data_IF_582463356361
#
_entry.id   IF_582463356361
#
_cell.length_a   1.000
_cell.length_b   1.000
_cell.length_c   1.000
_cell.angle_alpha   90.00
_cell.angle_beta   90.00
_cell.angle_gamma   90.00
#
_symmetry.space_group_name_H-M   'P 1'
#
loop_
_entity.id
_entity.type
_entity.pdbx_description
1 polymer ?
#
# COMPACT_ATOMS: atom_id res chain seq x y z
N UNK A 1 -12.26 35.28 -16.74
CA UNK A 1 -13.72 35.92 -15.63
C UNK A 1 -13.65 34.16 -15.13
N UNK A 2 -13.21 34.56 -13.87
CA UNK A 2 -12.94 33.13 -13.33
C UNK A 2 -14.55 33.01 -12.27
N UNK A 3 -15.25 32.22 -12.85
CA UNK A 3 -16.79 31.57 -12.40
C UNK A 3 -16.48 31.39 -10.91
N UNK A 4 -17.05 31.81 -9.70
CA UNK A 4 -17.04 31.43 -8.56
C UNK A 4 -17.43 30.19 -8.17
N UNK A 5 -17.18 29.20 -8.98
CA UNK A 5 -17.80 27.62 -8.32
C UNK A 5 -18.41 27.43 -7.20
N UNK A 6 -19.26 27.41 -6.78
CA UNK A 6 -20.30 27.27 -5.22
C UNK A 6 -19.48 26.39 -4.62
N UNK A 7 -18.81 26.14 -3.72
CA UNK A 7 -18.83 25.10 -2.88
C UNK A 7 -19.91 24.10 -2.69
N UNK A 8 -19.25 22.93 -2.83
CA UNK A 8 -20.62 21.93 -2.50
C UNK A 8 -19.87 20.72 -1.87
N UNK A 9 -20.79 19.80 -1.15
CA UNK A 9 -21.02 18.56 -0.52
C UNK A 9 -20.16 17.56 -2.08
N UNK A 10 -19.37 16.78 -1.35
CA UNK A 10 -18.67 15.31 -2.92
C UNK A 10 -19.97 14.40 -3.14
N UNK A 11 -20.09 14.61 -4.10
CA UNK A 11 -21.33 13.55 -4.79
C UNK A 11 -20.91 11.82 -4.16
N UNK A 12 -19.13 12.09 -3.94
CA UNK A 12 -19.02 10.39 -3.81
C UNK A 12 -19.49 9.68 -2.72
N UNK A 13 -20.49 8.52 -2.73
CA UNK A 13 -20.80 7.83 -1.75
C UNK A 13 -20.19 7.66 -0.39
N UNK A 14 -19.29 7.25 -0.41
CA UNK A 14 -18.47 7.42 0.67
C UNK A 14 -17.34 8.53 0.69
N UNK A 15 -17.65 9.12 0.63
CA UNK A 15 -16.94 10.22 0.73
C UNK A 15 -17.05 10.76 2.43
N UNK A 16 -15.55 11.32 2.95
CA UNK A 16 -15.95 11.10 4.44
C UNK A 16 -14.47 12.10 4.32
N UNK A 17 -15.14 13.11 5.40
CA UNK A 17 -13.74 14.05 6.02
C UNK A 17 -12.91 14.21 6.81
N UNK A 18 -12.91 12.62 7.98
CA UNK A 18 -12.42 12.09 8.80
C UNK A 18 -13.52 12.78 10.41
N UNK A 19 -14.90 13.37 9.78
CA UNK A 19 -15.47 13.13 10.93
C UNK A 19 -16.79 12.79 10.55
N UNK A 20 -16.81 12.18 9.75
CA UNK A 20 -18.08 11.49 8.98
C UNK A 20 -18.97 12.32 8.35
N UNK A 21 -18.59 13.44 8.11
CA UNK A 21 -19.08 14.61 6.84
C UNK A 21 -18.70 14.36 5.65
N UNK A 22 -19.53 14.62 4.72
CA UNK A 22 -18.54 14.45 2.90
C UNK A 22 -17.78 15.74 2.95
N UNK A 23 -16.58 16.05 2.31
CA UNK A 23 -15.38 16.75 1.74
C UNK A 23 -16.08 17.85 1.09
N UNK A 24 -16.20 19.21 1.57
CA UNK A 24 -16.77 20.28 0.47
C UNK A 24 -15.87 20.27 -0.40
N UNK A 25 -16.23 20.80 -1.69
CA UNK A 25 -15.68 20.68 -3.05
C UNK A 25 -15.90 21.44 -3.72
N UNK A 26 -15.10 22.82 -4.95
CA UNK A 26 -15.66 23.20 -6.12
C UNK A 26 -15.97 22.27 -7.40
N UNK A 27 -15.75 21.14 -7.26
CA UNK A 27 -15.72 20.48 -8.17
C UNK A 27 -17.32 19.39 -7.76
N UNK A 28 -17.63 18.61 -8.82
CA UNK A 28 -19.01 17.89 -7.93
C UNK A 28 -18.16 16.34 -7.18
N UNK A 29 -16.96 16.14 -7.49
CA UNK A 29 -16.07 15.31 -6.75
C UNK A 29 -14.39 15.47 -6.50
N UNK A 30 -14.15 15.40 -4.91
CA UNK A 30 -13.17 16.03 -4.91
C UNK A 30 -11.83 14.93 -5.14
N UNK A 31 -10.73 15.61 -5.19
CA UNK A 31 -9.34 14.71 -6.21
C UNK A 31 -9.32 13.27 -5.39
N UNK A 32 -9.23 13.50 -4.14
CA UNK A 32 -9.04 12.03 -3.74
C UNK A 32 -10.15 11.01 -4.05
N UNK A 33 -11.81 11.52 -4.21
CA UNK A 33 -12.20 10.51 -4.48
C UNK A 33 -12.73 9.96 -5.51
N UNK A 34 -11.91 11.48 -7.02
CA UNK A 34 -11.46 10.96 -8.10
C UNK A 34 -10.31 9.37 -8.22
N UNK A 35 -9.03 10.12 -7.82
CA UNK A 35 -8.24 9.00 -7.61
C UNK A 35 -8.98 7.75 -7.12
N UNK A 36 -9.62 7.53 -6.10
CA UNK A 36 -10.01 6.24 -5.56
C UNK A 36 -11.26 5.62 -6.67
N UNK A 37 -12.01 6.64 -7.19
CA UNK A 37 -13.10 6.11 -8.14
C UNK A 37 -11.68 5.41 -9.79
N UNK A 38 -11.02 6.26 -10.08
CA UNK A 38 -9.82 5.74 -11.30
C UNK A 38 -9.61 4.60 -10.72
N UNK A 39 -9.39 4.14 -9.67
CA UNK A 39 -8.57 3.15 -9.10
C UNK A 39 -9.39 1.74 -9.41
N UNK A 40 -10.68 2.33 -8.73
CA UNK A 40 -11.67 1.38 -8.93
C UNK A 40 -11.93 0.55 -10.33
N UNK A 41 -12.04 1.36 -11.17
CA UNK A 41 -12.29 1.72 -12.80
C UNK A 41 -11.51 0.22 -13.23
N UNK A 42 -9.73 0.53 -13.09
CA UNK A 42 -9.00 0.24 -12.85
C UNK A 42 -8.98 -1.63 -12.09
N UNK A 43 -9.23 -1.55 -11.41
CA UNK A 43 -9.46 -2.75 -10.63
C UNK A 43 -10.08 -3.55 -11.19
N UNK A 44 -11.53 -3.17 -11.32
CA UNK A 44 -12.56 -3.72 -12.22
C UNK A 44 -12.08 -4.13 -13.82
N UNK A 45 -11.10 -3.30 -14.56
CA UNK A 45 -11.36 -4.04 -15.77
C UNK A 45 -9.88 -4.87 -15.38
N UNK A 46 -9.36 -4.90 -14.73
CA UNK A 46 -8.11 -6.05 -14.02
C UNK A 46 -9.07 -7.27 -14.12
N UNK A 47 -10.11 -7.14 -13.01
CA UNK A 47 -10.97 -8.56 -13.07
C UNK A 47 -11.77 -8.95 -14.04
N UNK A 48 -12.51 -8.19 -15.08
CA UNK A 48 -12.58 -8.29 -16.19
C UNK A 48 -11.37 -9.28 -17.04
N UNK A 49 -10.69 -8.73 -17.05
CA UNK A 49 -9.39 -9.21 -18.05
C UNK A 49 -8.66 -10.57 -17.36
N UNK A 50 -8.73 -10.81 -15.99
CA UNK A 50 -8.38 -12.21 -15.44
C UNK A 50 -9.73 -13.47 -15.72
N UNK A 51 -10.93 -12.92 -15.51
CA UNK A 51 -12.41 -13.57 -15.81
C UNK A 51 -12.41 -14.15 -17.47
N UNK A 52 -11.86 -13.37 -18.67
CA UNK A 52 -11.88 -14.21 -19.61
C UNK A 52 -10.43 -14.29 -20.15
N UNK A 53 -8.98 -13.96 -19.72
CA UNK A 53 -7.86 -14.95 -19.69
C UNK A 53 -7.89 -15.96 -19.04
N UNK A 54 -7.83 -16.10 -17.81
CA UNK A 54 -7.35 -17.13 -16.77
C UNK A 54 -8.06 -17.78 -16.15
N UNK A 55 -9.27 -17.68 -16.50
CA UNK A 55 -10.47 -19.04 -16.06
C UNK A 55 -10.91 -20.02 -17.52
N UNK A 56 -11.33 -21.43 -17.07
CA UNK A 56 -11.14 -22.15 -18.27
C UNK A 56 -12.72 -21.83 -18.71
N UNK A 57 -12.83 -21.62 -20.13
CA UNK A 57 -13.81 -21.22 -21.14
C UNK A 57 -14.76 -22.27 -20.90
N UNK A 58 -15.92 -21.88 -20.92
CA UNK A 58 -17.17 -23.27 -21.07
C UNK A 58 -16.88 -24.31 -22.55
N UNK A 59 -16.44 -25.14 -22.40
CA UNK A 59 -16.68 -25.93 -23.22
C UNK A 59 -17.81 -26.14 -24.32
N UNK A 60 -17.36 -25.37 -25.82
CA UNK A 60 -18.86 -25.73 -26.64
C UNK A 60 -20.00 -26.96 -26.64
N UNK A 61 -20.97 -26.77 -26.36
CA UNK A 61 -21.79 -28.23 -26.38
C UNK A 61 -21.90 -28.72 -27.78
N UNK A 62 -21.05 -30.09 -27.08
CA UNK A 62 -20.71 -31.02 -28.54
C UNK A 62 -20.13 -32.16 -27.98
N UNK A 63 -19.44 -32.28 -26.76
CA UNK A 63 -18.84 -33.24 -26.13
C UNK A 63 -19.01 -33.42 -25.03
N UNK A 64 -19.74 -34.42 -24.03
CA UNK A 64 -20.48 -34.66 -23.14
C UNK A 64 -19.78 -35.18 -21.96
N UNK A 65 -19.11 -34.25 -21.33
CA UNK A 65 -18.80 -34.10 -20.19
C UNK A 65 -19.69 -34.42 -18.92
N UNK A 66 -19.46 -35.54 -18.17
CA UNK A 66 -20.26 -36.32 -16.97
C UNK A 66 -21.13 -35.63 -16.27
N UNK A 67 -22.42 -36.38 -15.79
CA UNK A 67 -23.33 -35.21 -14.98
C UNK A 67 -22.52 -34.70 -13.86
N UNK A 68 -23.53 -33.64 -13.38
CA UNK A 68 -22.92 -32.70 -12.81
C UNK A 68 -23.20 -33.39 -10.94
N UNK A 69 -22.57 -32.82 -9.85
CA UNK A 69 -23.00 -33.78 -8.89
C UNK A 69 -23.81 -32.86 -8.30
N UNK A 70 -24.54 -33.70 -7.35
CA UNK A 70 -25.99 -33.52 -6.74
C UNK A 70 -25.96 -32.58 -5.42
N UNK A 71 -24.71 -32.05 -5.47
CA UNK A 71 -24.78 -30.44 -4.43
C UNK A 71 -25.62 -29.54 -4.49
N UNK A 72 -26.53 -28.72 -3.94
CA UNK A 72 -26.41 -27.15 -4.46
C UNK A 72 -25.07 -26.25 -5.02
N UNK A 73 -25.43 -26.86 -6.00
CA UNK A 73 -23.75 -26.09 -6.79
C UNK A 73 -24.05 -25.13 -7.53
N UNK A 74 -23.41 -24.28 -7.46
CA UNK A 74 -22.84 -23.34 -7.63
C UNK A 74 -22.10 -23.71 -9.29
N UNK A 75 -22.97 -23.04 -9.84
CA UNK A 75 -22.62 -22.85 -11.70
C UNK A 75 -21.35 -23.40 -11.65
N UNK A 76 -20.96 -24.51 -12.88
CA UNK A 76 -19.85 -24.59 -13.47
C UNK A 76 -18.42 -23.19 -13.59
N UNK A 77 -17.60 -23.58 -12.36
CA UNK A 77 -16.87 -22.24 -12.90
C UNK A 77 -16.67 -21.49 -13.71
N UNK A 78 -16.03 -21.68 -14.81
CA UNK A 78 -16.62 -21.58 -16.54
C UNK A 78 -18.00 -20.34 -16.75
N UNK A 79 -18.61 -21.28 -16.25
CA UNK A 79 -20.42 -20.25 -16.30
C UNK A 79 -20.09 -19.53 -15.35
N UNK A 80 -19.89 -19.49 -14.02
CA UNK A 80 -19.72 -18.24 -13.57
C UNK A 80 -18.91 -17.09 -14.00
N UNK A 81 -17.81 -17.68 -14.44
CA UNK A 81 -16.47 -16.46 -14.91
C UNK A 81 -17.18 -15.97 -16.10
N UNK A 82 -18.14 -16.58 -16.96
CA UNK A 82 -18.67 -16.04 -18.16
C UNK A 82 -19.88 -14.82 -17.84
N UNK A 83 -20.37 -15.34 -16.69
CA UNK A 83 -21.34 -14.34 -16.56
C UNK A 83 -20.75 -12.93 -15.65
N UNK A 84 -20.03 -13.41 -14.89
CA UNK A 84 -19.42 -11.91 -14.37
C UNK A 84 -18.66 -11.65 -15.37
N UNK A 85 -17.94 -11.63 -16.44
CA UNK A 85 -17.24 -11.08 -17.34
C UNK A 85 -18.51 -10.04 -18.01
N UNK A 86 -19.30 -10.96 -17.99
CA UNK A 86 -20.63 -10.21 -19.10
C UNK A 86 -21.75 -9.01 -18.21
N UNK A 87 -21.59 -9.23 -16.94
CA UNK A 87 -21.71 -8.22 -15.94
C UNK A 87 -21.56 -6.64 -15.99
N UNK A 88 -19.65 -7.30 -15.59
CA UNK A 88 -18.88 -6.07 -16.49
C UNK A 88 -18.53 -5.39 -17.06
N UNK A 89 -18.69 -6.01 -18.35
CA UNK A 89 -18.85 -5.73 -19.67
C UNK A 89 -20.26 -4.57 -19.82
N UNK A 90 -21.26 -4.86 -19.62
CA UNK A 90 -22.20 -4.74 -19.45
C UNK A 90 -22.62 -3.45 -18.09
N UNK A 91 -21.86 -3.32 -17.41
CA UNK A 91 -21.83 -1.80 -16.20
C UNK A 91 -20.47 -0.78 -17.55
N UNK A 92 -19.55 -1.31 -17.60
CA UNK A 92 -18.81 -0.05 -18.56
C UNK A 92 -19.88 0.26 -19.99
N UNK A 93 -20.13 -0.91 -20.80
CA UNK A 93 -21.38 -0.18 -21.88
C UNK A 93 -22.01 0.52 -21.28
N UNK A 94 -22.90 0.23 -20.16
CA UNK A 94 -24.09 1.48 -19.55
C UNK A 94 -23.41 2.36 -19.32
N UNK A 95 -22.45 2.81 -18.45
CA UNK A 95 -21.43 4.07 -18.12
C UNK A 95 -21.51 4.56 -19.01
N UNK A 96 -20.67 3.99 -20.19
CA UNK A 96 -20.23 5.01 -21.39
C UNK A 96 -21.24 5.29 -22.31
N UNK A 97 -22.58 4.88 -22.42
CA UNK A 97 -23.85 5.39 -23.07
C UNK A 97 -24.35 6.33 -22.55
N UNK A 98 -24.38 6.37 -21.45
CA UNK A 98 -25.13 7.42 -20.14
C UNK A 98 -23.93 8.13 -20.20
N UNK A 99 -22.80 8.35 -19.98
CA UNK A 99 -21.73 9.46 -20.97
C UNK A 99 -22.00 10.22 -21.55
N UNK A 100 -21.98 9.41 -23.08
CA UNK A 100 -22.03 9.98 -24.22
C UNK A 100 -23.03 10.70 -24.55
N UNK A 101 -24.92 10.32 -23.68
CA UNK A 101 -25.70 11.25 -23.33
C UNK A 101 -25.28 12.32 -22.57
N UNK A 102 -25.01 12.28 -21.56
CA UNK A 102 -24.79 13.31 -20.83
C UNK A 102 -23.99 14.53 -21.43
N UNK A 103 -22.98 14.02 -22.64
CA UNK A 103 -22.17 14.45 -22.94
C UNK A 103 -22.76 15.32 -24.65
N UNK A 104 -23.75 14.64 -25.11
CA UNK A 104 -24.44 15.12 -26.64
C UNK A 104 -23.25 14.29 -27.67
N UNK A 105 -22.76 13.14 -27.16
CA UNK A 105 -22.09 12.43 -28.20
C UNK A 105 -23.30 11.33 -28.81
N UNK A 106 -23.08 11.01 -30.34
CA UNK A 106 -23.68 10.64 -30.84
C UNK A 106 -22.81 8.86 -30.61
N UNK A 107 -23.45 7.78 -29.88
CA UNK A 107 -22.20 6.82 -29.46
C UNK A 107 -23.32 5.81 -29.58
N UNK A 108 -23.29 4.82 -30.99
CA UNK A 108 -24.44 3.35 -31.05
C UNK A 108 -23.71 2.58 -30.46
N UNK A 109 -24.02 1.50 -29.85
CA UNK A 109 -23.49 0.09 -29.96
C UNK A 109 -23.44 -0.43 -30.70
N UNK A 110 -22.58 -1.05 -31.53
CA UNK A 110 -22.32 -1.53 -32.39
C UNK A 110 -22.53 -3.28 -32.05
N UNK A 111 -23.42 -3.84 -32.57
CA UNK A 111 -23.47 -5.34 -31.97
C UNK A 111 -23.06 -6.37 -32.70
N UNK A 112 -22.48 -5.77 -33.79
CA UNK A 112 -21.40 -6.91 -34.41
C UNK A 112 -19.90 -7.12 -34.14
N UNK A 113 -19.78 -5.79 -33.12
CA UNK A 113 -18.22 -5.91 -32.60
C UNK A 113 -18.78 -7.01 -31.57
N UNK A 114 -17.29 -8.19 -31.33
CA UNK A 114 -17.28 -8.69 -30.66
C UNK A 114 -17.32 -8.05 -28.80
N UNK A 115 -17.73 -8.63 -27.86
CA UNK A 115 -17.90 -8.14 -26.49
C UNK A 115 -16.42 -7.31 -25.80
N UNK A 116 -15.05 -8.36 -25.84
CA UNK A 116 -14.03 -7.73 -25.37
C UNK A 116 -14.18 -6.64 -26.29
N UNK A 117 -14.05 -6.54 -27.77
CA UNK A 117 -13.88 -5.03 -28.33
C UNK A 117 -14.36 -4.21 -27.65
N UNK A 118 -16.03 -4.25 -27.56
CA UNK A 118 -16.66 -3.61 -27.16
C UNK A 118 -16.22 -2.75 -25.90
N UNK A 119 -16.26 -3.45 -24.73
CA UNK A 119 -15.78 -3.32 -23.22
C UNK A 119 -14.79 -2.34 -23.56
N UNK A 120 -13.46 -2.95 -24.12
CA UNK A 120 -12.40 -2.19 -24.26
C UNK A 120 -12.30 -0.78 -24.79
N UNK A 121 -13.52 -0.66 -26.12
CA UNK A 121 -13.93 0.63 -26.18
C UNK A 121 -14.72 1.55 -25.25
N UNK A 122 -15.68 1.10 -24.49
CA UNK A 122 -15.91 1.73 -23.53
C UNK A 122 -14.69 2.37 -21.92
N UNK A 123 -14.34 1.27 -21.64
CA UNK A 123 -13.51 1.85 -20.52
C UNK A 123 -12.28 2.78 -21.05
N UNK A 124 -11.83 2.74 -22.36
CA UNK A 124 -11.12 3.71 -23.38
C UNK A 124 -11.40 4.81 -23.21
N UNK A 125 -12.94 4.75 -23.48
CA UNK A 125 -13.83 6.30 -23.89
C UNK A 125 -13.79 6.60 -22.16
N UNK A 126 -14.75 6.04 -21.55
CA UNK A 126 -14.52 6.51 -19.92
C UNK A 126 -13.27 6.67 -19.58
N UNK A 127 -12.34 6.28 -19.52
CA UNK A 127 -10.84 6.66 -19.31
C UNK A 127 -10.27 7.87 -19.65
N UNK A 128 -10.47 8.30 -20.89
CA UNK A 128 -10.11 9.42 -21.67
C UNK A 128 -10.93 10.47 -20.82
N UNK A 129 -12.21 10.51 -20.51
CA UNK A 129 -13.60 11.53 -20.40
C UNK A 129 -13.46 11.42 -18.69
N UNK A 130 -12.47 10.61 -18.33
CA UNK A 130 -12.62 11.00 -17.12
C UNK A 130 -13.12 11.72 -15.84
N UNK A 131 -12.59 13.21 -16.20
CA UNK A 131 -12.23 14.43 -15.39
C UNK A 131 -14.17 14.92 -16.20
N UNK A 132 -14.96 14.40 -17.03
CA UNK A 132 -15.87 14.98 -17.49
C UNK A 132 -17.05 13.79 -16.91
N UNK A 133 -16.64 12.20 -17.14
CA UNK A 133 -17.53 11.66 -16.24
C UNK A 133 -17.56 11.72 -14.91
N UNK A 134 -16.30 12.30 -14.14
CA UNK A 134 -16.86 12.47 -12.53
C UNK A 134 -17.13 13.55 -12.12
N UNK A 135 -17.09 14.64 -13.29
CA UNK A 135 -18.73 16.16 -13.32
C UNK A 135 -19.83 15.55 -13.52
N UNK A 136 -20.02 14.75 -14.03
CA UNK A 136 -21.65 13.93 -14.91
C UNK A 136 -22.33 12.73 -13.42
N UNK A 137 -23.72 13.42 -13.40
CA UNK A 137 -24.35 12.36 -12.23
C UNK A 137 -24.36 10.90 -12.49
N UNK A 138 -24.00 10.34 -13.80
CA UNK A 138 -23.46 8.87 -13.67
C UNK A 138 -22.50 8.60 -13.51
N UNK A 139 -21.61 9.37 -12.55
CA UNK A 139 -20.42 8.87 -11.63
C UNK A 139 -21.37 8.29 -10.28
N UNK A 140 -22.46 9.06 -10.04
CA UNK A 140 -22.89 8.66 -8.98
C UNK A 140 -23.44 7.19 -8.76
N UNK A 141 -24.24 6.87 -9.75
CA UNK A 141 -24.75 5.70 -9.98
C UNK A 141 -23.73 4.31 -10.43
N UNK A 142 -22.52 5.06 -11.36
CA UNK A 142 -21.96 3.88 -11.17
C UNK A 142 -20.60 3.45 -10.47
N UNK A 143 -20.15 4.03 -9.42
CA UNK A 143 -19.06 4.09 -8.35
C UNK A 143 -19.85 2.80 -7.52
N UNK A 144 -20.98 2.39 -7.13
CA UNK A 144 -21.71 1.69 -5.99
C UNK A 144 -21.17 0.10 -7.50
N UNK A 145 -21.95 0.25 -8.16
CA UNK A 145 -22.20 -0.64 -9.06
C UNK A 145 -20.82 -1.62 -9.60
N UNK A 146 -19.39 -0.59 -9.83
CA UNK A 146 -18.31 -0.96 -9.98
C UNK A 146 -17.60 -1.57 -8.91
N UNK A 147 -17.50 -1.16 -7.78
CA UNK A 147 -17.28 -1.22 -6.48
C UNK A 147 -17.75 -3.23 -6.11
N UNK A 148 -19.29 -3.07 -6.39
CA UNK A 148 -19.91 -3.86 -5.67
C UNK A 148 -19.34 -5.15 -6.69
N UNK A 149 -19.29 -4.95 -8.23
CA UNK A 149 -18.88 -5.89 -9.21
C UNK A 149 -17.51 -6.46 -8.69
N UNK A 150 -16.68 -5.42 -8.28
CA UNK A 150 -14.73 -5.92 -7.74
C UNK A 150 -15.41 -6.66 -6.45
N UNK A 151 -16.11 -6.24 -6.04
CA UNK A 151 -15.81 -7.31 -4.47
C UNK A 151 -16.88 -8.10 -4.46
N UNK A 152 -17.46 -8.83 -5.47
CA UNK A 152 -18.26 -10.06 -5.75
C UNK A 152 -17.01 -10.64 -6.31
N UNK A 153 -16.55 -10.29 -7.56
CA UNK A 153 -15.48 -10.79 -8.51
C UNK A 153 -13.92 -11.63 -7.20
N UNK A 154 -13.52 -10.47 -6.17
CA UNK A 154 -12.76 -10.64 -5.18
C UNK A 154 -13.18 -11.77 -4.53
N UNK A 155 -14.17 -11.83 -4.05
CA UNK A 155 -14.70 -12.54 -3.01
C UNK A 155 -15.04 -13.79 -3.61
N UNK A 156 -14.98 -14.60 -5.11
CA UNK A 156 -15.04 -15.80 -5.12
C UNK A 156 -14.05 -16.34 -5.82
N UNK A 157 -12.84 -15.19 -5.98
CA UNK A 157 -11.80 -15.54 -6.43
C UNK A 157 -10.70 -15.66 -5.12
N UNK A 158 -11.46 -15.51 -4.35
CA UNK A 158 -10.40 -15.85 -2.90
C UNK A 158 -9.71 -14.83 -2.33
N UNK A 159 -10.00 -13.55 -3.42
CA UNK A 159 -8.81 -12.47 -3.08
C UNK A 159 -9.32 -11.36 -1.89
N UNK A 160 -10.24 -11.59 -1.64
CA UNK A 160 -10.58 -10.93 -0.06
C UNK A 160 -10.62 -11.79 1.19
N UNK A 161 -9.96 -13.40 0.66
CA UNK A 161 -9.67 -13.78 2.01
C UNK A 161 -8.24 -12.96 2.74
N UNK A 162 -8.37 -12.74 4.07
CA UNK A 162 -7.40 -12.04 4.61
C UNK A 162 -6.50 -13.03 5.41
N UNK A 163 -5.39 -13.14 3.94
CA UNK A 163 -4.45 -14.05 4.19
C UNK A 163 -3.45 -13.28 5.60
N UNK A 164 -3.38 -13.82 6.58
CA UNK A 164 -2.27 -13.31 7.58
C UNK A 164 -1.54 -14.36 7.48
N UNK A 165 -0.60 -13.86 7.36
CA UNK A 165 1.20 -14.55 7.18
C UNK A 165 1.91 -14.61 8.91
N UNK A 166 1.74 -15.78 9.45
CA UNK A 166 2.33 -16.35 10.88
C UNK A 166 3.52 -15.97 10.30
N UNK A 167 4.90 -15.31 11.12
CA UNK A 167 5.93 -15.17 10.83
C UNK A 167 7.03 -16.82 11.51
N UNK A 168 6.31 -17.55 11.56
CA UNK A 168 6.46 -19.36 12.20
C UNK A 168 6.50 -20.15 11.25
N UNK A 169 7.91 -21.46 11.43
CA UNK A 169 8.06 -22.17 10.64
C UNK A 169 6.75 -23.51 10.69
N UNK A 170 6.52 -24.20 9.73
CA UNK A 170 5.71 -25.27 9.94
C UNK A 170 5.99 -26.37 10.44
N UNK A 171 5.15 -27.18 11.90
CA UNK A 171 5.76 -28.06 12.53
C UNK A 171 5.71 -29.53 11.74
N UNK A 172 5.27 -29.55 10.65
CA UNK A 172 5.00 -30.65 10.23
C UNK A 172 6.67 -30.67 8.99
N UNK A 173 6.71 -29.78 8.49
CA UNK A 173 7.48 -29.22 7.55
C UNK A 173 9.03 -28.76 7.24
N UNK A 174 9.21 -27.89 8.50
CA UNK A 174 10.22 -27.25 8.93
C UNK A 174 10.65 -25.91 7.81
N UNK A 175 9.61 -25.81 6.92
CA UNK A 175 9.93 -24.62 5.92
C UNK A 175 9.31 -23.22 6.85
N UNK A 176 10.03 -21.95 6.42
CA UNK A 176 8.99 -21.06 7.09
C UNK A 176 8.43 -20.10 5.63
N UNK A 177 7.54 -21.25 5.75
CA UNK A 177 6.23 -20.76 4.68
C UNK A 177 5.16 -20.38 5.70
N UNK A 178 4.57 -19.49 5.64
CA UNK A 178 3.54 -18.73 5.55
C UNK A 178 2.53 -19.34 6.18
N UNK A 179 2.35 -19.26 7.26
CA UNK A 179 0.81 -20.10 8.29
C UNK A 179 -0.04 -19.09 7.57
N UNK A 180 -1.02 -19.38 6.98
CA UNK A 180 -1.71 -18.62 6.52
C UNK A 180 -3.14 -18.84 7.63
N UNK A 181 -4.47 -17.71 8.25
CA UNK A 181 -5.12 -18.05 9.15
C UNK A 181 -6.79 -17.69 7.69
N UNK A 182 -6.83 -18.96 7.54
CA UNK A 182 -8.13 -18.16 6.74
C UNK A 182 -9.43 -17.72 7.10
N UNK A 183 -9.92 -16.61 7.54
CA UNK A 183 -11.16 -16.17 7.75
C UNK A 183 -12.22 -16.61 6.84
N UNK A 184 -13.08 -17.66 6.90
CA UNK A 184 -14.24 -18.14 6.19
C UNK A 184 -15.32 -18.92 6.95
N UNK A 185 -16.77 -18.25 7.68
CA UNK A 185 -17.81 -19.04 7.83
C UNK A 185 -17.94 -19.71 8.78
N UNK A 186 -17.06 -19.63 9.98
CA UNK A 186 -16.75 -20.53 11.43
C UNK A 186 -16.03 -21.15 11.74
N UNK A 187 -15.10 -21.23 10.81
CA UNK A 187 -14.02 -21.57 11.68
C UNK A 187 -12.79 -21.50 11.33
N UNK A 188 -11.68 -20.28 12.24
CA UNK A 188 -10.52 -19.85 11.58
C UNK A 188 -9.65 -20.81 11.30
N UNK A 189 -9.30 -21.30 9.80
CA UNK A 189 -8.00 -22.74 9.74
C UNK A 189 -6.70 -21.82 10.06
N UNK A 190 -5.50 -22.44 10.17
CA UNK A 190 -4.45 -21.81 9.98
C UNK A 190 -3.76 -23.51 9.20
N UNK A 191 -3.61 -22.97 7.91
CA UNK A 191 -2.86 -23.87 6.84
C UNK A 191 -1.50 -23.12 6.34
N UNK A 192 -0.48 -24.10 6.27
CA UNK A 192 1.20 -24.36 5.62
C UNK A 192 1.13 -23.92 4.39
N UNK A 193 1.11 -22.77 3.71
CA UNK A 193 1.47 -23.08 2.01
C UNK A 193 2.00 -23.87 1.28
N UNK A 194 3.07 -23.99 2.15
CA UNK A 194 4.07 -25.12 1.36
C UNK A 194 4.28 -26.19 1.17
N UNK A 195 3.36 -27.22 2.40
CA UNK A 195 3.21 -28.70 2.53
C UNK A 195 1.03 -28.95 2.54
N UNK A 196 0.80 -27.90 2.46
CA UNK A 196 -0.67 -28.06 2.87
C UNK A 196 -1.10 -28.18 4.50
N UNK A 197 -0.32 -28.46 5.29
CA UNK A 197 -0.69 -28.92 6.49
C UNK A 197 -1.43 -27.83 7.29
N UNK A 198 -3.08 -28.21 7.54
CA UNK A 198 -3.51 -27.59 8.54
C UNK A 198 -3.63 -27.61 9.99
N UNK A 199 -3.85 -26.89 10.98
CA UNK A 199 -3.51 -27.01 12.44
C UNK A 199 -5.13 -27.25 12.29
N UNK A 200 -5.02 -28.19 13.34
CA UNK A 200 -6.57 -28.64 14.35
C UNK A 200 -6.62 -27.61 15.35
N UNK A 201 -7.94 -27.27 15.35
CA UNK A 201 -8.47 -26.37 16.75
C UNK A 201 -8.03 -27.00 18.04
N UNK A 202 -7.75 -28.00 18.59
CA UNK A 202 -7.08 -28.85 19.70
C UNK A 202 -5.71 -28.63 19.91
N UNK A 203 -4.66 -28.30 18.51
CA UNK A 203 -3.18 -27.32 18.53
C UNK A 203 -3.00 -26.05 18.29
N UNK A 204 -4.12 -25.39 18.66
CA UNK A 204 -3.93 -23.95 18.67
C UNK A 204 -2.84 -23.31 19.79
N UNK A 205 -2.59 -24.33 20.96
CA UNK A 205 -2.30 -23.85 22.36
C UNK A 205 -0.86 -24.53 21.90
N UNK A 206 -0.51 -25.23 21.22
CA UNK A 206 0.69 -25.58 20.76
C UNK A 206 1.69 -24.56 19.43
N UNK A 207 0.58 -24.24 18.53
CA UNK A 207 0.79 -23.01 17.66
C UNK A 207 1.06 -21.88 18.41
N UNK A 208 0.24 -21.46 19.78
CA UNK A 208 0.18 -19.94 20.17
C UNK A 208 1.76 -20.00 20.96
N UNK A 209 2.46 -21.30 21.62
CA UNK A 209 3.29 -21.13 21.97
C UNK A 209 4.94 -21.22 21.48
N UNK A 210 4.77 -21.48 20.09
CA UNK A 210 5.82 -21.39 18.63
C UNK A 210 5.76 -20.48 18.68
N UNK A 211 4.30 -19.41 18.34
CA UNK A 211 4.90 -17.87 18.11
C UNK A 211 4.86 -17.28 19.35
N UNK A 212 5.06 -17.28 20.47
CA UNK A 212 5.65 -16.72 21.64
C UNK A 212 6.96 -16.96 21.33
N UNK A 213 7.19 -17.98 21.26
CA UNK A 213 8.66 -18.41 21.40
C UNK A 213 9.64 -17.82 20.61
N UNK A 214 9.04 -17.75 18.95
CA UNK A 214 9.59 -17.49 17.94
C UNK A 214 9.84 -15.50 17.88
N UNK A 215 8.82 -15.00 18.29
CA UNK A 215 8.71 -13.85 18.70
C UNK A 215 9.42 -13.05 19.66
N UNK A 216 9.18 -13.86 20.61
CA UNK A 216 10.73 -13.43 21.59
C UNK A 216 12.42 -13.81 21.03
N UNK A 217 12.32 -14.23 20.44
CA UNK A 217 13.51 -14.88 19.75
C UNK A 217 14.16 -13.54 18.89
N UNK A 218 12.87 -13.22 17.69
CA UNK A 218 13.26 -11.91 17.23
C UNK A 218 13.51 -11.05 18.16
N UNK A 219 12.75 -10.31 19.40
CA UNK A 219 12.71 -9.62 19.79
C UNK A 219 14.09 -9.22 20.88
N UNK A 220 14.71 -10.28 21.20
CA UNK A 220 15.91 -10.31 21.70
C UNK A 220 16.89 -10.43 20.70
N UNK A 221 16.97 -10.72 19.87
CA UNK A 221 17.88 -10.29 18.59
C UNK A 221 17.48 -8.63 18.16
N UNK A 222 16.52 -7.82 17.89
CA UNK A 222 16.79 -6.91 17.80
C UNK A 222 17.08 -5.99 18.92
N UNK A 223 16.78 -6.40 20.49
CA UNK A 223 17.35 -5.66 21.42
C UNK A 223 18.72 -5.90 21.16
N UNK A 224 19.34 -6.56 21.21
CA UNK A 224 20.99 -7.06 21.06
C UNK A 224 21.53 -6.32 20.31
N UNK A 225 20.89 -6.16 18.67
CA UNK A 225 21.21 -4.79 17.81
C UNK A 225 20.91 -3.33 18.02
N UNK A 226 19.87 -3.44 19.30
CA UNK A 226 19.93 -2.30 19.36
C UNK A 226 20.95 -1.87 20.46
N UNK A 227 21.07 -2.55 21.58
CA UNK A 227 22.44 -2.44 22.32
C UNK A 227 23.82 -2.13 22.04
N UNK A 228 24.32 -2.74 20.73
CA UNK A 228 25.04 -3.31 20.24
C UNK A 228 25.78 -1.38 20.01
N UNK A 229 24.48 -1.09 19.02
CA UNK A 229 24.61 0.14 18.11
C UNK A 229 24.60 1.28 19.00
N UNK A 230 23.94 1.36 20.56
CA UNK A 230 24.21 2.41 21.33
C UNK A 230 25.63 1.97 22.04
N UNK A 231 26.08 1.28 22.36
CA UNK A 231 27.60 1.11 22.57
C UNK A 231 28.64 1.75 21.77
N UNK A 232 28.19 1.17 20.57
CA UNK A 232 29.02 1.94 19.53
C UNK A 232 28.94 3.35 19.25
N UNK A 233 27.62 4.05 19.46
CA UNK A 233 27.58 5.43 19.36
C UNK A 233 28.54 5.58 21.15
N UNK A 234 28.11 5.40 21.84
CA UNK A 234 28.71 5.95 23.36
C UNK A 234 30.60 6.00 23.21
N UNK A 235 31.58 4.84 22.33
CA UNK A 235 32.37 5.11 22.46
C UNK A 235 32.64 5.95 21.38
N UNK A 236 32.04 6.06 20.52
CA UNK A 236 32.61 7.19 19.29
C UNK A 236 32.25 8.58 19.87
N UNK A 237 31.41 8.42 20.59
CA UNK A 237 31.72 9.75 21.42
C UNK A 237 32.81 10.32 22.53
N UNK A 238 32.38 8.99 23.25
CA UNK A 238 34.01 8.89 24.04
C UNK A 238 35.58 9.18 23.52
N UNK A 239 35.23 9.14 21.98
CA UNK A 239 36.91 8.64 21.20
C UNK A 239 36.87 10.19 20.75
N UNK A 240 35.94 10.95 20.10
CA UNK A 240 35.63 12.40 20.04
C UNK A 240 35.99 13.19 20.77
N UNK A 241 35.63 12.91 22.42
CA UNK A 241 35.96 13.93 23.56
C UNK A 241 37.72 13.75 23.55
N UNK A 242 38.10 12.69 23.43
CA UNK A 242 39.62 12.71 23.37
C UNK A 242 40.79 13.03 22.08
N UNK A 243 39.89 13.26 21.02
CA UNK A 243 40.77 13.57 20.22
C UNK A 243 40.51 15.74 20.27
N UNK A 244 39.35 15.51 21.18
CA UNK A 244 39.44 17.12 21.38
C UNK A 244 40.06 17.87 22.59
N UNK A 245 40.24 16.77 23.89
CA UNK A 245 41.57 16.97 24.79
C UNK A 245 42.99 17.05 23.96
N UNK A 246 43.36 16.20 23.33
CA UNK A 246 44.20 16.57 22.27
C UNK A 246 44.53 18.01 21.90
N UNK A 247 43.81 18.11 21.12
CA UNK A 247 43.72 19.42 20.34
C UNK A 247 44.19 20.52 21.11
N UNK A 248 43.12 20.37 21.97
CA UNK A 248 43.26 21.43 23.78
C UNK A 248 44.45 21.52 23.99
N UNK A 249 45.13 20.23 24.24
CA UNK A 249 46.24 20.51 24.88
C UNK A 249 47.79 20.64 24.06
N UNK A 250 47.61 20.47 22.40
CA UNK A 250 48.20 20.92 21.47
C UNK A 250 48.12 22.73 21.32
N UNK A 251 47.11 23.21 21.07
CA UNK A 251 46.82 24.42 20.92
C UNK A 251 47.52 25.41 22.18
N UNK A 252 47.36 24.42 23.38
CA UNK A 252 47.87 25.43 24.96
C UNK A 252 49.16 24.98 25.02
N UNK A 253 49.72 24.45 24.34
CA UNK A 253 51.61 24.36 24.02
C UNK A 253 51.64 24.99 22.49
N UNK A 254 51.06 25.20 22.02
CA UNK A 254 51.75 26.36 20.94
C UNK A 254 51.44 27.78 21.67
N UNK A 255 50.35 28.19 22.12
CA UNK A 255 50.47 29.32 22.64
C UNK A 255 51.59 29.45 23.52
N UNK A 256 52.03 28.13 24.84
CA UNK A 256 52.76 28.72 25.59
C UNK A 256 54.01 28.57 24.74
N UNK A 257 54.56 28.52 23.81
CA UNK A 257 55.91 28.70 23.28
C UNK A 257 55.87 30.36 22.26
N UNK A 258 54.39 30.57 22.43
CA UNK A 258 54.62 32.12 21.74
C UNK A 258 54.34 33.22 22.93
N UNK A 259 54.38 33.09 23.86
CA UNK A 259 54.48 33.81 25.28
C UNK A 259 56.18 33.61 26.10
N UNK A 260 57.24 32.69 25.35
CA UNK A 260 58.59 33.23 25.36
C UNK A 260 58.83 34.72 25.23
N UNK A 261 59.12 35.73 25.77
CA UNK A 261 59.52 36.74 25.24
C UNK A 261 60.81 36.29 25.20
N UNK A 262 61.44 36.53 23.73
CA UNK A 262 62.88 36.50 23.66
C UNK A 262 63.85 37.56 24.39
N UNK A 263 64.01 37.38 25.59
CA UNK A 263 65.30 38.35 26.17
C UNK A 263 66.32 38.85 25.30
N UNK A 264 65.58 39.60 24.33
CA UNK A 264 67.06 39.96 23.33
C UNK A 264 67.60 41.10 24.09
N UNK A 265 69.07 41.52 24.47
CA UNK A 265 70.28 42.12 25.02
C UNK A 265 69.63 42.89 24.75
N UNK A 266 69.67 44.47 25.31
CA UNK A 266 69.78 45.73 24.71
C UNK A 266 71.10 46.08 26.26
N UNK A 267 71.76 46.66 25.36
CA UNK A 267 73.52 47.61 26.22
C UNK A 267 73.30 47.64 27.09
N UNK A 268 74.15 48.05 27.54
CA UNK A 268 74.69 48.73 28.96
C UNK A 268 74.03 50.66 28.89
N UNK A 269 73.40 51.34 29.54
CA UNK A 269 72.84 52.37 29.23
C UNK A 269 73.93 52.94 30.55
N UNK A 270 74.74 53.72 30.74
CA UNK A 270 75.54 54.02 31.52
C UNK A 270 74.72 54.76 32.90
N UNK A 271 74.84 54.84 34.06
CA UNK A 271 74.83 55.77 35.40
C UNK A 271 74.47 57.39 34.94
N UNK A 272 73.05 56.86 35.39
CA UNK A 272 72.75 58.15 36.50
C UNK A 272 72.50 58.31 37.93
N UNK A 273 73.60 58.72 38.57
CA UNK A 273 73.87 58.44 39.96
C UNK A 273 73.16 59.64 40.62
N UNK A 274 72.42 59.81 41.95
CA UNK A 274 72.68 60.92 42.82
C UNK A 274 71.39 61.92 42.49
N UNK A 275 70.61 61.63 43.68
CA UNK A 275 70.27 62.52 44.80
C UNK A 275 69.25 62.31 45.60
N UNK A 276 69.19 61.69 46.56
CA UNK A 276 67.45 61.84 47.51
C UNK A 276 67.43 63.27 48.73
N UNK A 277 66.67 63.56 48.24
CA UNK A 277 66.19 64.97 49.83
C UNK A 277 65.12 64.43 49.83
N UNK A 278 64.67 63.73 51.11
CA UNK A 278 63.86 64.00 52.18
C UNK A 278 62.31 64.82 51.71
#
# INVERSE_FOLDING_TARGET
MTENKAVSPCIYPRCDDGKGEKVLTRQVMCNDCRRLYWQQIRWLMLDYLTLVTQLPKPVRSGTSVGKAPKSKSFGHPAQWASDMAREIAAAFHFAELMLAEHLGHDRVLDPKKPQAARTRDAWLYITNLFDAFCSSPVAVYQVPVFLDLHRKVRGAMGYRRVVKTLPMTCPKCDLAGTMTIEAGGGTDQVTCSACGYAVDENRFDFLAKMFVEDALDKLMADYDRWKAAQLAQQALGAAMARDIEEVIAEAMAIDWCATRPHVELLPPCDAVTIVPTT
#
